data_IF_158369395079
#
_entry.id   IF_158369395079
#
_cell.length_a   1.000
_cell.length_b   1.000
_cell.length_c   1.000
_cell.angle_alpha   90.00
_cell.angle_beta   90.00
_cell.angle_gamma   90.00
#
_symmetry.space_group_name_H-M   'P 1'
#
loop_
_entity.id
_entity.type
_entity.pdbx_description
1 polymer ?
#
# COMPACT_ATOMS: atom_id res chain seq x y z
N UNK A 1 -11.15 -4.75 -38.50
CA UNK A 1 -10.85 -5.22 -36.60
C UNK A 1 -10.68 -3.89 -36.24
N UNK A 2 -11.84 -3.99 -34.55
CA UNK A 2 -12.03 -2.66 -34.10
C UNK A 2 -10.78 -2.73 -33.04
N UNK A 3 -10.14 -1.38 -33.12
CA UNK A 3 -9.14 -1.38 -32.11
C UNK A 3 -9.45 -0.44 -30.67
N UNK A 4 -10.15 -2.09 -30.23
CA UNK A 4 -11.17 -1.43 -29.03
C UNK A 4 -10.23 -1.32 -27.55
N UNK A 5 -10.50 -0.56 -27.34
CA UNK A 5 -10.87 -0.31 -25.19
C UNK A 5 -10.73 -1.89 -24.79
N UNK A 6 -9.75 -2.61 -24.02
CA UNK A 6 -10.54 -3.67 -23.27
C UNK A 6 -9.71 -3.60 -21.77
N UNK A 7 -11.03 -3.52 -20.90
CA UNK A 7 -11.22 -3.56 -19.20
C UNK A 7 -10.31 -4.81 -19.38
N UNK A 8 -9.13 -5.05 -18.50
CA UNK A 8 -9.07 -6.30 -17.58
C UNK A 8 -8.65 -5.87 -15.77
N UNK A 9 -8.37 -7.72 -15.61
CA UNK A 9 -8.08 -7.21 -14.16
C UNK A 9 -6.77 -8.14 -13.85
N UNK A 10 -6.02 -7.59 -12.51
CA UNK A 10 -5.10 -8.59 -12.46
C UNK A 10 -4.66 -8.99 -11.00
N UNK A 11 -4.47 -9.89 -10.59
CA UNK A 11 -3.82 -10.05 -8.89
C UNK A 11 -3.08 -9.54 -8.26
N UNK A 12 -3.06 -9.36 -7.33
CA UNK A 12 -1.85 -8.86 -6.19
C UNK A 12 -1.81 -9.69 -5.32
N UNK A 13 -0.05 -10.06 -4.85
CA UNK A 13 0.08 -10.65 -3.59
C UNK A 13 1.46 -9.88 -2.96
N UNK A 14 1.71 -10.31 -1.74
CA UNK A 14 3.01 -9.12 -1.10
C UNK A 14 3.84 -10.46 -0.63
N UNK A 15 4.82 -10.31 -1.31
CA UNK A 15 5.89 -10.88 -0.80
C UNK A 15 6.78 -10.00 0.47
N UNK A 16 7.17 -10.74 1.49
CA UNK A 16 8.06 -9.87 2.52
C UNK A 16 9.36 -10.48 2.69
N UNK A 17 10.24 -9.84 2.53
CA UNK A 17 12.23 -10.10 2.20
C UNK A 17 12.94 -9.78 3.29
N UNK A 18 12.34 -8.67 4.11
CA UNK A 18 12.32 -7.56 5.06
C UNK A 18 13.00 -8.55 6.36
N UNK A 19 13.63 -8.58 7.18
CA UNK A 19 14.23 -9.08 8.35
C UNK A 19 12.75 -9.30 9.67
N UNK A 20 11.74 -8.41 9.37
CA UNK A 20 10.76 -8.70 10.30
C UNK A 20 9.41 -8.66 9.78
N UNK A 21 8.75 -9.68 10.38
CA UNK A 21 7.48 -9.71 10.09
C UNK A 21 6.61 -8.66 9.83
N UNK A 22 5.90 -8.06 8.80
CA UNK A 22 4.65 -7.26 8.43
C UNK A 22 3.55 -7.48 8.86
N UNK A 23 2.95 -6.52 9.51
CA UNK A 23 1.97 -6.68 10.34
C UNK A 23 0.62 -6.55 9.96
N UNK A 24 1.11 -5.10 9.04
CA UNK A 24 -0.24 -4.51 8.05
C UNK A 24 0.68 -4.06 6.47
N UNK A 25 -0.12 -3.90 5.73
CA UNK A 25 0.10 -3.83 4.34
C UNK A 25 -1.19 -3.53 3.73
N UNK A 26 -1.31 -2.33 2.99
CA UNK A 26 -2.07 -1.70 1.95
C UNK A 26 -1.32 -1.29 0.91
N UNK A 27 -2.23 -1.45 -0.31
CA UNK A 27 -1.85 -0.82 -1.45
C UNK A 27 -2.97 -0.50 -2.64
N UNK A 28 -2.73 0.43 -2.98
CA UNK A 28 -3.68 1.24 -4.00
C UNK A 28 -3.06 1.27 -5.02
N UNK A 29 -3.99 1.19 -5.91
CA UNK A 29 -3.96 1.20 -7.39
C UNK A 29 -4.78 2.11 -8.06
N UNK A 30 -4.21 3.08 -8.94
CA UNK A 30 -4.99 3.91 -9.88
C UNK A 30 -4.84 3.56 -11.41
N UNK A 31 -5.84 3.01 -12.07
CA UNK A 31 -5.64 3.19 -13.87
C UNK A 31 -5.72 4.66 -14.07
N UNK A 32 -4.92 5.49 -14.07
CA UNK A 32 -5.18 7.28 -14.24
C UNK A 32 -6.47 7.52 -13.17
N UNK A 33 -7.27 8.17 -13.92
CA UNK A 33 -8.37 8.87 -12.94
C UNK A 33 -9.28 7.69 -13.21
N UNK A 34 -9.43 6.55 -14.29
CA UNK A 34 -10.69 5.55 -14.61
C UNK A 34 -11.35 4.51 -13.14
N UNK A 35 -10.20 3.89 -13.17
CA UNK A 35 -10.37 2.83 -12.15
C UNK A 35 -9.20 3.28 -10.53
N UNK A 36 -10.06 3.03 -9.88
CA UNK A 36 -9.32 3.24 -8.20
C UNK A 36 -9.48 2.18 -7.53
N UNK A 37 -8.34 1.36 -7.17
CA UNK A 37 -8.59 0.15 -6.13
C UNK A 37 -7.93 0.03 -5.40
N UNK A 38 -8.25 -0.67 -3.67
CA UNK A 38 -7.36 -0.42 -2.52
C UNK A 38 -7.63 -2.25 -2.11
N UNK A 39 -6.51 -2.51 -1.88
CA UNK A 39 -6.10 -4.12 -1.29
C UNK A 39 -5.69 -3.87 -0.03
N UNK A 40 -5.97 -3.95 1.35
CA UNK A 40 -5.29 -4.28 2.64
C UNK A 40 -5.01 -5.59 2.97
N UNK A 41 -4.07 -5.69 3.95
CA UNK A 41 -3.54 -7.53 3.97
C UNK A 41 -3.52 -7.15 5.60
N UNK A 42 -4.31 -7.95 6.46
CA UNK A 42 -4.93 -8.12 7.67
C UNK A 42 -4.37 -9.24 8.32
N UNK A 43 -3.54 -10.63 7.67
CA UNK A 43 -2.73 -11.57 8.68
C UNK A 43 -1.28 -11.22 8.44
N UNK A 44 -0.54 -11.06 9.40
CA UNK A 44 0.92 -11.37 9.35
C UNK A 44 1.67 -11.80 8.43
N UNK A 45 2.76 -10.98 7.74
CA UNK A 45 3.30 -12.15 6.74
C UNK A 45 4.69 -11.75 7.14
N UNK A 46 5.51 -12.98 7.61
CA UNK A 46 6.71 -13.52 8.26
C UNK A 46 7.78 -13.24 7.47
N UNK A 47 8.85 -13.60 7.62
CA UNK A 47 9.92 -12.92 6.83
C UNK A 47 10.02 -13.95 5.88
N UNK A 48 10.63 -14.05 4.30
CA UNK A 48 10.57 -14.85 3.47
C UNK A 48 9.00 -15.21 3.05
N UNK A 49 7.95 -15.32 3.08
CA UNK A 49 6.73 -15.47 3.46
C UNK A 49 6.01 -14.45 1.98
N UNK A 50 5.08 -15.39 1.36
CA UNK A 50 4.43 -14.85 0.33
C UNK A 50 2.69 -14.75 1.23
N UNK A 51 1.90 -13.68 1.08
CA UNK A 51 0.80 -13.06 1.55
C UNK A 51 0.16 -14.09 1.08
N UNK A 52 -1.00 -14.79 2.13
CA UNK A 52 -1.98 -15.66 1.87
C UNK A 52 -3.27 -15.06 1.08
N UNK A 53 -3.49 -13.68 1.29
CA UNK A 53 -4.72 -12.94 1.15
C UNK A 53 -4.21 -12.61 -0.04
N UNK A 54 -5.27 -12.23 -1.31
CA UNK A 54 -4.80 -12.16 -2.68
C UNK A 54 -5.67 -10.82 -2.79
N UNK A 55 -5.32 -9.76 -3.57
CA UNK A 55 -6.34 -8.49 -3.84
C UNK A 55 -6.79 -8.91 -5.04
N UNK A 56 -8.14 -8.77 -5.59
CA UNK A 56 -8.77 -9.65 -6.56
C UNK A 56 -8.85 -8.77 -7.77
N UNK A 57 -9.14 -7.26 -7.29
CA UNK A 57 -9.37 -6.43 -7.93
C UNK A 57 -8.61 -5.50 -8.44
N UNK A 58 -7.92 -5.53 -9.30
CA UNK A 58 -7.13 -4.19 -9.90
C UNK A 58 -7.80 -4.41 -11.22
N UNK A 59 -7.76 -3.14 -11.48
CA UNK A 59 -8.39 -2.81 -12.75
C UNK A 59 -7.89 -1.77 -13.85
N UNK A 60 -7.69 -2.41 -15.05
CA UNK A 60 -6.82 -1.15 -15.74
C UNK A 60 -7.32 -2.04 -17.67
N UNK A 61 -7.13 -0.74 -18.27
CA UNK A 61 -7.39 -0.40 -19.80
C UNK A 61 -5.89 -0.86 -20.18
N UNK A 62 -6.55 -2.02 -21.81
CA UNK A 62 -5.72 -2.18 -22.69
C UNK A 62 -6.07 -2.04 -24.35
N UNK A 63 -5.30 -1.97 -24.99
CA UNK A 63 -5.58 -1.66 -26.53
C UNK A 63 -4.74 -0.30 -26.68
N UNK A 64 -4.31 -0.64 -28.24
CA UNK A 64 -3.58 0.58 -29.34
C UNK A 64 -3.80 2.21 -29.00
N UNK A 65 -4.99 2.50 -28.17
CA UNK A 65 -5.06 3.83 -28.00
C UNK A 65 -5.33 4.19 -26.60
N UNK A 66 -5.23 3.28 -25.87
CA UNK A 66 -5.29 3.53 -24.16
C UNK A 66 -3.82 4.02 -23.78
N UNK A 67 -3.93 5.51 -22.75
CA UNK A 67 -3.14 6.06 -22.49
C UNK A 67 -2.78 6.75 -21.42
N UNK A 68 -3.88 5.37 -20.40
CA UNK A 68 -3.41 5.43 -19.53
C UNK A 68 -2.43 4.37 -18.89
N UNK A 69 -2.35 5.13 -17.30
CA UNK A 69 -1.20 4.55 -16.70
C UNK A 69 -1.27 3.50 -15.57
N UNK A 70 -0.92 2.70 -15.14
CA UNK A 70 -1.26 1.93 -13.68
C UNK A 70 -0.25 2.54 -12.43
N UNK A 71 -0.43 3.11 -11.43
CA UNK A 71 0.03 4.22 -10.44
C UNK A 71 -0.30 3.44 -9.45
N UNK A 72 0.80 2.87 -8.16
CA UNK A 72 0.74 2.07 -7.43
C UNK A 72 1.23 3.11 -6.36
N UNK A 73 0.70 2.65 -5.22
CA UNK A 73 1.62 2.87 -4.08
C UNK A 73 1.43 2.15 -2.45
N UNK A 74 2.09 1.82 -1.91
CA UNK A 74 2.42 0.79 -0.95
C UNK A 74 2.77 1.58 0.57
N UNK A 75 2.01 1.04 1.63
CA UNK A 75 2.53 1.25 2.86
C UNK A 75 2.10 0.02 3.76
N UNK A 76 3.04 0.37 4.87
CA UNK A 76 3.38 -1.08 4.92
C UNK A 76 3.92 -0.88 6.66
N UNK A 77 4.26 -2.21 7.53
CA UNK A 77 4.27 -2.11 9.12
C UNK A 77 5.34 -3.34 9.54
N UNK A 78 6.51 -2.93 10.06
CA UNK A 78 7.62 -3.98 10.95
C UNK A 78 6.86 -4.07 12.01
N UNK A 79 7.29 -5.58 12.58
CA UNK A 79 7.08 -5.71 13.80
C UNK A 79 7.63 -4.68 15.29
N UNK A 80 9.08 -4.86 14.22
CA UNK A 80 9.84 -4.23 15.48
C UNK A 80 9.99 -2.82 15.66
N UNK A 81 8.68 -1.91 15.00
CA UNK A 81 8.60 -0.63 14.89
C UNK A 81 8.25 0.20 16.05
N UNK A 82 7.03 -0.93 16.91
CA UNK A 82 6.11 -0.33 17.63
C UNK A 82 7.05 -0.11 19.29
N UNK A 83 7.95 -0.96 19.46
CA UNK A 83 8.67 -1.21 20.53
C UNK A 83 9.85 0.25 21.24
N UNK A 84 9.18 0.71 19.77
CA UNK A 84 10.74 2.37 20.10
C UNK A 84 10.36 3.81 21.10
N UNK A 85 8.82 3.64 20.15
CA UNK A 85 8.19 4.69 21.06
C UNK A 85 6.42 4.56 21.50
N UNK A 86 6.53 4.74 22.84
CA UNK A 86 4.92 4.48 23.12
C UNK A 86 3.66 5.52 22.35
N UNK A 87 2.76 5.07 21.94
CA UNK A 87 1.67 6.04 21.30
C UNK A 87 2.06 6.36 19.78
N UNK A 88 2.94 5.99 19.27
CA UNK A 88 3.62 5.98 17.51
C UNK A 88 3.98 4.59 17.18
N UNK A 89 3.37 4.60 15.75
CA UNK A 89 4.00 3.19 15.02
C UNK A 89 5.15 3.71 13.67
N UNK A 90 5.65 3.40 13.64
CA UNK A 90 6.45 3.82 12.60
C UNK A 90 5.79 2.95 11.23
N UNK A 91 5.31 3.93 10.32
CA UNK A 91 5.38 3.60 8.55
C UNK A 91 5.90 3.57 7.64
N UNK A 92 6.30 2.79 7.02
CA UNK A 92 6.96 2.63 6.26
C UNK A 92 5.48 2.81 4.42
N UNK A 93 6.49 3.69 3.54
CA UNK A 93 6.15 3.82 2.43
C UNK A 93 6.87 3.90 0.82
N UNK A 94 5.88 3.16 -0.45
CA UNK A 94 6.79 3.69 -1.33
C UNK A 94 7.23 5.31 -1.76
N UNK A 95 8.09 5.23 -1.92
CA UNK A 95 8.96 6.71 -1.99
C UNK A 95 9.32 6.83 -3.07
N UNK A 96 8.87 7.10 -4.63
CA UNK A 96 9.88 7.18 -5.99
C UNK A 96 10.72 8.33 -6.08
N UNK A 97 10.22 9.66 -5.46
CA UNK A 97 11.31 10.92 -5.67
C UNK A 97 11.48 11.56 -4.16
N UNK A 98 11.19 10.84 -3.22
CA UNK A 98 11.36 11.45 -2.19
C UNK A 98 10.31 12.94 -1.57
N UNK A 99 9.34 12.00 -2.01
CA UNK A 99 7.69 12.81 -1.54
C UNK A 99 7.57 14.16 -0.98
N UNK A 100 8.14 15.39 -0.83
CA UNK A 100 7.83 16.13 0.36
C UNK A 100 6.38 16.25 0.03
N UNK A 101 5.79 16.65 -1.02
CA UNK A 101 3.85 17.07 -0.89
C UNK A 101 3.24 16.33 -0.06
N UNK A 102 3.24 15.05 -0.34
CA UNK A 102 2.66 13.67 0.76
C UNK A 102 3.45 13.99 1.99
N UNK A 103 3.86 14.38 2.60
CA UNK A 103 4.90 14.20 3.56
C UNK A 103 3.61 15.86 4.46
N UNK A 104 3.59 16.40 3.71
CA UNK A 104 3.04 18.01 4.00
C UNK A 104 1.43 16.97 4.57
N UNK A 105 0.94 16.92 3.60
CA UNK A 105 -0.25 16.12 3.96
C UNK A 105 -0.85 15.65 4.78
N UNK A 106 0.36 14.19 4.69
CA UNK A 106 0.53 13.54 5.91
C UNK A 106 0.53 14.25 7.14
N UNK A 107 1.37 15.53 7.59
CA UNK A 107 1.54 16.18 8.66
C UNK A 107 0.04 16.60 8.97
N UNK A 108 -0.90 17.14 8.05
CA UNK A 108 -2.08 17.82 8.58
C UNK A 108 -2.97 17.52 8.52
N UNK A 109 -3.61 16.64 7.70
CA UNK A 109 -4.41 15.48 7.58
C UNK A 109 -4.65 14.19 8.35
N UNK A 110 -3.78 13.62 8.52
CA UNK A 110 -3.62 12.29 8.90
C UNK A 110 -3.40 11.73 10.24
N UNK A 111 -2.94 12.51 11.14
CA UNK A 111 -3.00 12.55 12.58
C UNK A 111 -4.42 12.35 12.88
N UNK A 112 -5.41 13.27 12.89
CA UNK A 112 -6.64 13.31 13.42
C UNK A 112 -7.54 12.42 13.11
N UNK A 113 -7.42 11.33 11.64
CA UNK A 113 -8.76 10.59 10.91
C UNK A 113 -7.69 9.34 11.76
N UNK A 114 -6.31 8.94 11.83
CA UNK A 114 -5.67 7.83 12.68
C UNK A 114 -6.22 7.65 13.94
N UNK A 115 -6.18 9.04 14.77
CA UNK A 115 -6.72 8.62 15.70
C UNK A 115 -7.85 8.48 16.02
N UNK A 116 -8.90 9.17 15.42
CA UNK A 116 -10.06 9.03 15.05
C UNK A 116 -10.48 7.48 14.81
N UNK A 117 -9.93 7.00 13.65
CA UNK A 117 -10.15 4.99 13.30
C UNK A 117 -9.51 4.23 14.50
N UNK A 118 -8.45 4.44 15.20
CA UNK A 118 -8.06 3.98 16.18
C UNK A 118 -8.97 3.96 17.49
N UNK A 119 -9.13 5.08 17.80
CA UNK A 119 -10.52 5.31 19.30
C UNK A 119 -12.03 4.36 18.32
N UNK A 120 -12.32 4.50 17.55
CA UNK A 120 -13.39 3.79 17.24
C UNK A 120 -13.44 2.40 16.98
N UNK A 121 -11.96 1.74 16.79
CA UNK A 121 -11.53 0.13 16.98
C UNK A 121 -11.35 -0.15 18.14
N UNK A 122 -11.16 0.86 19.15
CA UNK A 122 -11.03 0.67 20.31
C UNK A 122 -12.10 0.44 21.55
N UNK A 123 -13.00 1.02 20.71
CA UNK A 123 -15.00 1.13 21.62
C UNK A 123 -14.10 1.50 22.87
N UNK A 124 -14.90 0.76 23.61
CA UNK A 124 -15.75 0.80 25.53
C UNK A 124 -14.19 0.20 25.87
N UNK A 125 -13.46 -0.36 25.62
CA UNK A 125 -12.05 -1.03 26.09
C UNK A 125 -10.92 -0.29 25.66
N UNK A 126 -10.15 0.61 26.40
CA UNK A 126 -9.07 1.37 25.63
C UNK A 126 -7.78 0.75 25.82
N UNK A 127 -7.83 -0.32 26.88
CA UNK A 127 -6.35 -1.06 26.92
C UNK A 127 -6.42 -2.44 26.02
N UNK A 128 -7.06 -3.17 25.12
CA UNK A 128 -7.29 -4.05 24.24
C UNK A 128 -6.62 -4.03 22.79
N UNK A 129 -6.20 -2.64 21.85
CA UNK A 129 -5.79 -2.86 20.96
C UNK A 129 -4.58 -3.34 20.82
N UNK A 130 -4.33 -4.61 20.12
CA UNK A 130 -2.86 -4.81 19.74
C UNK A 130 -2.41 -3.97 19.06
N UNK A 131 -0.60 -3.67 19.15
CA UNK A 131 0.03 -2.74 18.87
C UNK A 131 -0.15 -3.38 17.00
N UNK A 132 0.13 -4.60 16.05
CA UNK A 132 -0.13 -4.83 15.34
C UNK A 132 -1.59 -4.42 14.91
N UNK A 133 -2.76 -4.30 15.23
CA UNK A 133 -3.82 -4.05 14.60
C UNK A 133 -4.18 -2.71 14.37
N UNK A 134 -3.44 -1.78 15.50
CA UNK A 134 -3.29 -0.30 15.00
C UNK A 134 -2.71 0.19 13.86
N UNK A 135 -1.28 -0.76 14.00
CA UNK A 135 -0.71 -0.38 12.54
C UNK A 135 -1.22 -0.98 10.93
N UNK A 136 -2.38 -2.01 11.37
CA UNK A 136 -2.87 -2.19 10.60
C UNK A 136 -4.15 -1.01 10.11
N UNK A 137 -4.41 -0.16 10.91
CA UNK A 137 -5.34 0.64 10.89
C UNK A 137 -4.71 1.97 10.14
N UNK A 138 -3.54 2.28 10.80
CA UNK A 138 -2.87 3.49 10.70
C UNK A 138 -2.09 3.37 8.58
N UNK A 139 -2.40 1.78 8.66
CA UNK A 139 -1.62 2.03 7.20
C UNK A 139 -3.04 2.04 6.17
N UNK A 140 -3.94 0.91 6.30
CA UNK A 140 -5.08 1.53 5.65
C UNK A 140 -5.67 2.84 6.07
N UNK A 141 -5.68 3.28 6.55
CA UNK A 141 -5.97 5.06 6.84
C UNK A 141 -5.20 5.56 5.88
N UNK A 142 -3.87 5.50 6.06
CA UNK A 142 -3.12 5.88 5.49
C UNK A 142 -2.86 6.22 3.73
N UNK A 143 -2.80 4.50 3.47
CA UNK A 143 -3.49 4.48 1.82
C UNK A 143 -4.03 4.76 1.89
N UNK A 144 -5.36 5.16 2.14
CA UNK A 144 -6.62 5.51 1.59
C UNK A 144 -6.90 7.19 1.89
N UNK A 145 -5.41 7.68 2.26
CA UNK A 145 -6.09 9.50 2.83
C UNK A 145 -5.18 9.66 1.29
N UNK A 146 -3.69 8.94 0.72
CA UNK A 146 -3.13 9.20 -0.32
C UNK A 146 -3.54 8.75 -1.67
N UNK A 147 -4.75 7.61 -1.54
CA UNK A 147 -5.66 7.44 -2.71
C UNK A 147 -6.31 7.99 -2.70
N UNK A 148 -7.78 8.81 -2.08
CA UNK A 148 -8.17 9.83 -2.10
C UNK A 148 -7.82 11.44 -3.05
N UNK A 149 -6.05 11.41 -2.39
CA UNK A 149 -5.80 12.34 -3.74
C UNK A 149 -5.87 12.59 -4.93
N UNK A 150 -6.65 13.25 -5.65
CA UNK A 150 -6.48 13.08 -7.48
C UNK A 150 -5.06 12.80 -8.21
N UNK A 151 -4.18 13.55 -7.03
CA UNK A 151 -3.02 13.29 -7.49
C UNK A 151 -2.07 11.87 -7.85
N UNK A 152 -1.63 11.59 -8.62
CA UNK A 152 -0.55 10.30 -9.23
C UNK A 152 0.94 10.47 -8.59
N UNK A 153 0.92 12.10 -8.55
CA UNK A 153 2.26 12.35 -7.73
C UNK A 153 2.83 11.55 -6.72
N UNK A 154 4.06 10.56 -6.14
CA UNK A 154 4.18 9.82 -5.00
C UNK A 154 4.30 8.18 -5.46
N UNK A 155 3.16 8.07 -6.77
CA UNK A 155 2.93 7.22 -6.94
C UNK A 155 3.86 6.38 -8.01
N UNK A 156 4.27 5.38 -7.76
CA UNK A 156 4.73 4.28 -8.63
C UNK A 156 4.26 3.92 -9.63
N UNK A 157 4.42 4.11 -10.74
CA UNK A 157 4.14 3.61 -12.21
C UNK A 157 4.75 2.55 -12.47
N UNK A 158 3.99 1.14 -12.60
CA UNK A 158 3.97 0.15 -12.85
C UNK A 158 2.88 -0.41 -14.20
N UNK A 159 2.90 -0.61 -15.14
CA UNK A 159 2.39 -0.62 -16.53
C UNK A 159 1.70 -1.86 -16.53
N UNK A 160 0.48 -2.42 -16.79
CA UNK A 160 0.02 -3.83 -16.51
C UNK A 160 -0.43 -3.81 -18.07
N UNK A 161 -0.39 -4.92 -18.59
CA UNK A 161 -0.44 -5.42 -19.96
C UNK A 161 -1.62 -6.57 -20.06
N UNK A 162 -1.96 -7.08 -21.49
CA UNK A 162 -3.17 -8.09 -21.64
C UNK A 162 -2.33 -9.61 -21.10
N UNK A 163 -1.04 -9.60 -21.09
CA UNK A 163 -0.49 -10.65 -20.80
C UNK A 163 -0.23 -11.25 -19.06
N UNK A 164 -0.75 -10.18 -18.11
CA UNK A 164 -0.98 -10.07 -16.40
C UNK A 164 -2.56 -9.84 -16.46
N UNK A 165 -3.17 -10.28 -17.27
CA UNK A 165 -4.73 -10.75 -16.80
C UNK A 165 -4.93 -12.14 -16.16
N UNK A 166 -5.93 -12.01 -15.36
CA UNK A 166 -5.95 -12.95 -14.25
C UNK A 166 -4.56 -13.73 -14.10
N UNK A 167 -3.48 -12.81 -14.00
CA UNK A 167 -2.40 -13.05 -13.40
C UNK A 167 -2.20 -12.59 -12.38
N UNK A 168 -0.49 -12.85 -11.41
CA UNK A 168 -0.23 -12.48 -10.03
C UNK A 168 0.71 -11.62 -10.47
N UNK A 169 0.18 -9.86 -10.17
CA UNK A 169 1.63 -9.26 -9.58
C UNK A 169 1.77 -9.45 -8.40
N UNK A 170 3.37 -9.78 -8.26
CA UNK A 170 4.12 -9.72 -6.42
C UNK A 170 4.35 -8.51 -6.32
N UNK A 171 4.16 -8.03 -5.59
CA UNK A 171 4.85 -6.77 -4.69
C UNK A 171 5.45 -7.04 -3.42
N UNK A 172 6.94 -7.12 -3.80
CA UNK A 172 7.87 -7.09 -3.15
C UNK A 172 8.59 -6.37 -2.09
N UNK A 173 8.65 -6.50 -0.65
CA UNK A 173 9.37 -5.66 0.18
C UNK A 173 10.62 -5.77 0.90
N UNK A 174 12.03 -5.56 0.21
CA UNK A 174 13.04 -5.77 0.51
C UNK A 174 14.22 -5.30 1.65
N UNK A 175 14.70 -6.02 1.74
CA UNK A 175 15.03 -6.05 3.31
C UNK A 175 16.52 -4.57 2.82
N UNK A 176 16.59 -4.17 1.52
CA UNK A 176 17.72 -3.21 1.32
C UNK A 176 16.18 -1.74 1.11
N UNK A 177 15.25 -1.94 1.62
CA UNK A 177 14.29 -0.88 1.54
C UNK A 177 13.90 -0.32 0.64
N UNK A 178 13.87 -0.97 -0.50
CA UNK A 178 13.63 -1.15 -2.04
C UNK A 178 11.81 -1.57 -2.43
N UNK A 179 11.18 -1.74 -2.97
CA UNK A 179 9.53 -2.16 -3.50
C UNK A 179 9.99 -2.80 -4.75
N UNK A 180 9.70 -3.84 -5.14
CA UNK A 180 9.74 -4.56 -6.27
C UNK A 180 8.36 -4.61 -6.94
N UNK A 181 7.68 -4.19 -7.78
CA UNK A 181 7.30 -4.56 -8.87
C UNK A 181 6.90 -5.61 -9.71
N UNK A 182 6.76 -6.56 -9.74
CA UNK A 182 6.71 -7.86 -10.52
C UNK A 182 5.28 -8.84 -11.34
N UNK A 183 5.23 -8.02 -12.40
CA UNK A 183 3.94 -9.29 -13.12
C UNK A 183 4.45 -9.81 -14.38
N UNK A 184 3.96 -9.98 -15.02
CA UNK A 184 4.23 -11.54 -16.27
C UNK A 184 4.98 -10.29 -17.23
N UNK A 185 4.72 -9.13 -17.28
CA UNK A 185 4.86 -8.13 -18.25
C UNK A 185 6.34 -7.46 -17.73
N UNK A 186 6.54 -7.71 -16.97
CA UNK A 186 7.93 -7.12 -16.80
C UNK A 186 8.28 -6.62 -14.88
N UNK A 187 9.36 -5.94 -14.91
CA UNK A 187 9.90 -5.82 -13.43
C UNK A 187 9.58 -4.05 -13.09
N UNK A 188 9.24 -3.64 -12.39
CA UNK A 188 9.70 -1.85 -11.64
C UNK A 188 10.23 -1.49 -10.52
N UNK A 189 10.64 -0.90 -10.05
CA UNK A 189 11.40 -1.15 -8.69
C UNK A 189 11.58 0.57 -8.14
N UNK A 190 11.05 0.86 -6.57
CA UNK A 190 10.84 2.28 -5.91
C UNK A 190 11.66 1.81 -4.43
N UNK A 191 12.20 2.97 -4.07
CA UNK A 191 12.43 2.83 -2.85
C UNK A 191 11.63 3.13 -1.65
N UNK A 192 11.85 3.04 -0.63
CA UNK A 192 10.81 3.52 0.57
C UNK A 192 11.52 4.19 1.51
N UNK A 193 10.24 5.16 1.90
CA UNK A 193 10.43 6.33 3.17
C UNK A 193 10.02 5.88 4.32
N UNK A 194 10.11 6.49 5.19
CA UNK A 194 9.87 6.27 6.71
C UNK A 194 9.01 7.48 7.70
N UNK A 195 8.07 7.10 8.51
CA UNK A 195 7.72 7.96 9.26
C UNK A 195 7.13 7.44 10.59
N UNK A 196 6.86 8.61 11.99
CA UNK A 196 6.60 7.90 12.90
C UNK A 196 5.42 8.96 12.97
N UNK A 197 4.11 8.07 13.06
CA UNK A 197 2.74 8.44 13.00
C UNK A 197 2.13 8.56 14.42
N UNK A 198 1.18 9.18 15.09
CA UNK A 198 0.53 9.30 16.31
C UNK A 198 -0.12 8.39 16.38
N UNK A 199 -0.33 7.63 17.16
CA UNK A 199 -1.51 6.53 17.20
C UNK A 199 -1.22 5.93 18.57
N UNK A 200 -1.94 6.69 19.83
CA UNK A 200 -2.48 6.40 20.70
C UNK A 200 -2.94 5.55 20.95
N UNK A 201 -2.14 3.98 21.44
CA UNK A 201 -2.25 3.09 21.46
C UNK A 201 -2.13 2.32 23.25
N UNK A 202 -2.96 2.05 23.58
CA UNK A 202 -2.60 1.82 25.15
C UNK A 202 -1.74 0.61 25.27
#
# INVERSE_FOLDING_TARGET
MALCLTKRNALVKIQNNTPDTITGVSVSHKYSDVYKNQGDWTLPIAPGQLSTETMTEVEYNTGAFTTGRDWWMVTYHRENSASVRPNEVKMWYSDPENFRSIIDFLEKAAPSLIKTAINVAKGSNPQLLPAAKAAQIVSKVMCKLMFNDESTAGFKQHILRSEDEGKVTVITINKDDTITFKSVSGKSETVTSTRWVAAEHA
#
